data_IF_497314922013
#
_entry.id   IF_497314922013
#
_cell.length_a   1.000
_cell.length_b   1.000
_cell.length_c   1.000
_cell.angle_alpha   90.00
_cell.angle_beta   90.00
_cell.angle_gamma   90.00
#
_symmetry.space_group_name_H-M   'P 1'
#
loop_
_entity.id
_entity.type
_entity.pdbx_description
1 polymer ?
#
# COMPACT_ATOMS: atom_id res chain seq x y z
N UNK A 1 -9.75 11.51 6.12
CA UNK A 1 -9.58 9.67 5.35
C UNK A 1 -9.57 9.34 7.27
N UNK A 2 -10.44 7.78 7.58
CA UNK A 2 -10.09 7.48 8.69
C UNK A 2 -9.71 5.74 8.37
N UNK A 3 -8.83 5.37 9.15
CA UNK A 3 -8.38 3.70 8.78
C UNK A 3 -9.78 3.20 8.43
N UNK A 4 -9.88 2.76 8.08
CA UNK A 4 -10.69 1.16 8.35
C UNK A 4 -10.19 -0.03 8.46
N UNK A 5 -9.39 -0.71 7.44
CA UNK A 5 -8.78 -1.56 8.13
C UNK A 5 -7.14 -2.01 7.51
N UNK A 6 -6.37 -2.97 8.24
CA UNK A 6 -5.11 -3.28 7.37
C UNK A 6 -4.55 -4.39 7.40
N UNK A 7 -3.76 -5.10 6.35
CA UNK A 7 -3.63 -5.98 6.52
C UNK A 7 -1.89 -6.19 6.36
N UNK A 8 -0.95 -6.94 6.81
CA UNK A 8 0.21 -7.43 6.75
C UNK A 8 0.36 -8.16 5.71
N UNK A 9 1.52 -7.63 5.07
CA UNK A 9 1.84 -8.38 3.70
C UNK A 9 3.18 -8.84 3.85
N UNK A 10 4.29 -8.18 4.58
CA UNK A 10 5.46 -8.64 4.92
C UNK A 10 6.31 -7.90 6.04
N UNK A 11 6.48 -8.79 6.92
CA UNK A 11 6.94 -8.45 8.58
C UNK A 11 8.42 -8.83 8.72
N UNK A 12 9.04 -9.29 7.37
CA UNK A 12 10.67 -9.58 7.70
C UNK A 12 11.01 -8.29 7.11
N UNK A 13 12.59 -8.70 7.56
CA UNK A 13 13.57 -7.40 7.07
C UNK A 13 14.06 -7.83 5.72
N UNK A 14 14.00 -6.50 5.08
CA UNK A 14 14.96 -7.52 3.86
C UNK A 14 15.50 -5.77 3.45
N UNK A 15 16.29 -5.76 2.22
CA UNK A 15 17.28 -4.69 1.86
C UNK A 15 17.02 -4.64 0.16
N UNK A 16 16.41 -3.25 -0.12
CA UNK A 16 16.35 -2.98 -1.13
C UNK A 16 17.33 -1.62 -1.44
N UNK A 17 17.66 -1.70 -2.73
CA UNK A 17 18.59 -0.17 -3.00
C UNK A 17 19.60 0.72 -2.06
N UNK A 18 19.64 -0.41 -1.40
CA UNK A 18 20.52 0.02 0.14
C UNK A 18 19.63 0.46 1.25
N UNK A 19 18.77 0.45 1.36
CA UNK A 19 17.41 1.05 2.41
C UNK A 19 17.22 -0.92 3.20
N UNK A 20 16.96 -0.21 4.31
CA UNK A 20 16.45 -2.09 4.77
C UNK A 20 14.44 -1.46 5.17
N UNK A 21 13.89 -2.15 4.20
CA UNK A 21 12.33 -2.64 4.58
C UNK A 21 12.23 -3.06 5.80
N UNK A 22 11.30 -2.51 6.93
CA UNK A 22 11.05 -3.73 7.62
C UNK A 22 9.75 -3.79 7.77
N UNK A 23 8.79 -3.06 7.21
CA UNK A 23 7.35 -4.21 7.14
C UNK A 23 6.79 -3.05 5.90
N UNK A 24 5.89 -4.27 5.29
CA UNK A 24 4.91 -3.62 4.47
C UNK A 24 3.52 -4.18 4.79
N UNK A 25 2.34 -3.37 4.56
CA UNK A 25 1.26 -3.46 5.09
C UNK A 25 0.33 -2.78 3.59
N UNK A 26 -0.88 -3.58 3.82
CA UNK A 26 -2.06 -3.05 2.53
C UNK A 26 -3.14 -2.33 3.64
N UNK A 27 -3.53 -0.65 3.16
CA UNK A 27 -4.16 -0.38 4.40
C UNK A 27 -5.29 0.18 3.72
N UNK A 28 -6.38 0.29 3.85
CA UNK A 28 -7.90 0.89 3.59
C UNK A 28 -8.56 2.05 4.14
N UNK A 29 -8.78 3.13 3.76
CA UNK A 29 -9.36 4.41 4.24
C UNK A 29 -10.78 4.61 3.73
N UNK A 30 -11.59 5.08 4.81
CA UNK A 30 -12.66 5.64 4.50
C UNK A 30 -12.57 7.00 4.47
N UNK A 31 -13.05 7.10 3.19
CA UNK A 31 -13.21 8.74 2.82
C UNK A 31 -15.01 9.18 3.34
N UNK A 32 -14.67 9.93 4.26
CA UNK A 32 -15.61 10.33 5.09
C UNK A 32 -16.87 11.60 5.00
N UNK A 33 -16.55 12.51 3.24
CA UNK A 33 -17.32 13.11 2.81
C UNK A 33 -18.11 12.97 1.61
N UNK A 34 -18.21 11.66 1.29
CA UNK A 34 -19.59 11.15 0.26
C UNK A 34 -20.53 10.55 0.06
N UNK A 35 -21.45 11.16 0.53
CA UNK A 35 -23.19 11.10 0.94
C UNK A 35 -23.52 9.79 -0.30
N UNK A 36 -23.91 8.36 1.10
CA UNK A 36 -24.37 7.21 0.44
C UNK A 36 -23.87 6.44 -0.27
N UNK A 37 -22.37 6.50 -0.19
CA UNK A 37 -21.43 5.56 -0.77
C UNK A 37 -19.91 5.90 -0.35
N UNK A 38 -19.67 4.57 0.20
CA UNK A 38 -18.40 4.16 0.59
C UNK A 38 -17.45 3.98 0.51
N UNK A 39 -17.02 5.32 -0.09
CA UNK A 39 -15.91 4.63 -0.86
C UNK A 39 -14.65 4.91 -0.53
N UNK A 40 -14.03 4.20 -0.76
CA UNK A 40 -12.27 3.66 0.27
C UNK A 40 -11.22 3.99 -1.10
N UNK A 41 -10.49 4.46 -0.61
CA UNK A 41 -9.05 4.43 -0.83
C UNK A 41 -7.94 3.28 -0.14
N UNK A 42 -6.99 2.66 -1.24
CA UNK A 42 -6.27 1.68 -0.82
C UNK A 42 -4.99 1.90 -0.89
N UNK A 43 -4.07 1.63 0.15
CA UNK A 43 -3.04 2.37 0.17
C UNK A 43 -1.99 1.33 0.45
N UNK A 44 -0.44 1.40 -0.07
CA UNK A 44 0.85 0.74 0.65
C UNK A 44 1.32 1.33 1.69
N UNK A 45 1.57 1.21 2.57
CA UNK A 45 2.03 1.49 3.62
C UNK A 45 3.16 0.43 3.90
N UNK A 46 4.17 1.54 3.75
CA UNK A 46 6.06 1.07 3.74
C UNK A 46 6.77 1.64 4.93
N UNK A 47 7.18 0.60 5.87
CA UNK A 47 7.90 1.37 7.27
C UNK A 47 9.96 0.54 6.48
N UNK A 48 10.54 1.90 6.45
CA UNK A 48 12.14 1.61 6.33
C UNK A 48 12.63 1.80 7.73
N UNK A 49 14.04 1.88 7.75
CA UNK A 49 14.64 2.35 8.93
C UNK A 49 15.22 3.76 8.78
N UNK A 50 14.36 4.47 7.56
CA UNK A 50 14.70 6.04 7.66
C UNK A 50 13.19 6.59 7.84
N UNK A 51 12.58 6.08 7.15
CA UNK A 51 11.04 6.71 7.13
C UNK A 51 9.92 5.54 6.85
N UNK A 52 8.63 6.30 7.48
CA UNK A 52 7.68 5.74 7.04
C UNK A 52 6.80 6.42 5.66
N UNK A 53 6.35 5.69 4.66
CA UNK A 53 5.95 6.06 3.79
C UNK A 53 4.34 5.03 3.49
N UNK A 54 3.49 5.94 2.71
CA UNK A 54 2.11 5.40 2.29
C UNK A 54 2.08 6.00 1.08
N UNK A 55 1.83 5.17 -0.16
CA UNK A 55 1.64 5.59 -1.52
C UNK A 55 0.34 5.08 -2.13
N UNK A 56 -0.01 5.55 -2.76
CA UNK A 56 -2.10 4.99 -3.32
C UNK A 56 -1.67 3.71 -4.28
N UNK A 57 -2.01 2.92 -4.00
CA UNK A 57 -1.91 1.90 -5.00
C UNK A 57 -3.23 1.57 -5.99
N UNK A 58 -4.10 1.77 -5.92
CA UNK A 58 -4.53 1.92 -7.00
C UNK A 58 -5.10 3.67 -7.78
N UNK A 59 -4.37 4.15 -6.97
CA UNK A 59 -4.44 5.75 -7.77
C UNK A 59 -5.89 6.47 -8.06
N UNK A 60 -6.74 5.76 -6.94
CA UNK A 60 -8.31 6.51 -6.97
C UNK A 60 -8.67 5.83 -6.17
N UNK A 61 -10.06 6.21 -5.40
CA UNK A 61 -10.57 6.03 -5.08
C UNK A 61 -11.67 4.68 -5.29
N UNK A 62 -12.22 3.86 -4.27
CA UNK A 62 -13.19 2.56 -4.93
C UNK A 62 -14.29 2.55 -4.00
N UNK A 63 -15.66 2.22 -5.24
CA UNK A 63 -16.55 1.67 -4.01
C UNK A 63 -16.85 0.39 -3.96
N UNK A 64 -15.74 -0.34 -4.43
CA UNK A 64 -15.42 -1.82 -4.57
C UNK A 64 -15.26 -2.19 -3.57
N UNK A 65 -16.36 -3.24 -2.30
CA UNK A 65 -16.08 -3.72 -1.38
C UNK A 65 -14.76 -4.71 -0.62
N UNK A 66 -14.62 -5.58 -2.29
CA UNK A 66 -13.84 -6.54 -1.94
C UNK A 66 -12.54 -6.12 -2.46
N UNK A 67 -12.60 -4.76 -3.27
CA UNK A 67 -11.32 -4.82 -3.72
C UNK A 67 -9.73 -4.64 -2.47
N UNK A 68 -10.42 -4.73 -1.50
CA UNK A 68 -9.32 -4.69 -0.70
C UNK A 68 -8.39 -6.17 -0.40
N UNK A 69 -9.52 -7.03 -0.62
CA UNK A 69 -9.04 -8.95 -0.34
C UNK A 69 -8.55 -9.09 -2.07
N UNK A 70 -9.09 -8.83 -3.04
CA UNK A 70 -8.06 -8.80 -4.16
C UNK A 70 -7.05 -8.55 -3.95
N UNK A 71 -6.53 -6.78 -3.69
CA UNK A 71 -5.64 -6.35 -4.12
C UNK A 71 -4.56 -7.30 -3.25
N UNK A 72 -5.10 -7.43 -1.68
CA UNK A 72 -4.02 -8.22 -0.71
C UNK A 72 -3.82 -9.45 -1.67
N UNK A 73 -4.79 -10.16 -1.85
CA UNK A 73 -4.61 -11.82 -2.47
C UNK A 73 -3.57 -11.76 -3.29
N UNK A 74 -3.47 -10.37 -4.44
CA UNK A 74 -2.74 -9.84 -4.78
C UNK A 74 -1.30 -10.02 -5.17
N UNK A 75 -1.02 -9.33 -3.77
CA UNK A 75 0.21 -8.68 -3.46
C UNK A 75 1.10 -9.73 -2.86
N UNK A 76 -0.02 -10.69 -1.90
CA UNK A 76 0.48 -11.76 -1.25
C UNK A 76 1.25 -13.04 -2.64
N UNK A 77 1.10 -12.93 -3.53
CA UNK A 77 1.34 -13.47 -4.67
C UNK A 77 2.76 -13.29 -4.99
N UNK A 78 3.74 -14.22 -4.99
CA UNK A 78 4.83 -13.70 -5.70
C UNK A 78 5.75 -12.73 -7.16
N UNK A 79 4.56 -12.96 -7.48
CA UNK A 79 4.32 -12.17 -8.85
C UNK A 79 4.06 -10.62 -8.60
N UNK A 80 3.05 -10.76 -7.56
CA UNK A 80 2.37 -9.09 -7.14
C UNK A 80 3.38 -8.74 -6.79
N UNK A 81 3.83 -9.29 -5.11
CA UNK A 81 4.93 -8.67 -4.56
C UNK A 81 5.98 -8.23 -5.54
N UNK A 82 6.59 -9.03 -6.36
CA UNK A 82 7.84 -8.25 -7.05
C UNK A 82 7.31 -7.05 -7.63
N UNK A 83 6.39 -6.52 -8.64
CA UNK A 83 5.44 -6.05 -9.04
C UNK A 83 5.12 -4.82 -8.00
N UNK A 84 4.74 -5.05 -7.26
CA UNK A 84 4.38 -3.86 -6.50
C UNK A 84 5.86 -2.99 -5.47
N UNK A 85 6.79 -3.99 -5.71
CA UNK A 85 7.74 -3.28 -5.01
C UNK A 85 8.93 -2.86 -6.10
N UNK A 86 8.70 -3.34 -7.53
CA UNK A 86 9.09 -2.69 -7.99
C UNK A 86 8.71 -1.01 -8.28
N UNK A 87 6.66 -0.85 -8.34
CA UNK A 87 6.89 0.51 -8.46
C UNK A 87 6.86 1.36 -7.25
N UNK A 88 6.70 0.54 -6.40
CA UNK A 88 7.21 1.63 -5.05
C UNK A 88 8.60 2.31 -5.26
N UNK A 89 9.67 1.33 -6.11
CA UNK A 89 10.72 2.15 -6.09
C UNK A 89 10.79 2.98 -6.97
N UNK A 90 10.21 3.37 -8.22
CA UNK A 90 10.45 4.20 -9.41
C UNK A 90 9.29 5.80 -8.36
N UNK A 91 8.51 5.30 -7.65
CA UNK A 91 7.95 6.05 -6.86
C UNK A 91 8.69 7.02 -5.28
N UNK A 92 9.78 5.97 -5.23
CA UNK A 92 10.81 6.42 -3.93
C UNK A 92 11.60 7.49 -4.49
N UNK A 93 12.12 6.80 -5.39
CA UNK A 93 13.36 7.80 -6.36
C UNK A 93 12.83 9.02 -6.90
N UNK A 94 11.79 8.80 -7.54
CA UNK A 94 11.02 10.07 -8.08
C UNK A 94 11.08 11.54 -6.94
N UNK A 95 10.33 10.95 -5.43
CA UNK A 95 10.24 11.82 -4.77
C UNK A 95 11.25 12.17 -4.08
N UNK A 96 13.12 11.90 -4.48
CA UNK A 96 14.13 11.98 -3.99
C UNK A 96 14.87 13.15 -4.97
N UNK A 97 14.81 12.95 -5.96
CA UNK A 97 15.44 13.90 -7.28
C UNK A 97 14.17 15.26 -7.29
#
# INVERSE_FOLDING_TARGET
MRLNRRKVILENKFVIEGRTVIKLELREYKLSDIDNDEACSIMIYLKTDLEDIELDYLGKPTLDRDKFEESFNFLCNHSGLSSALNRLFIELDSRIR
#
